data_IF_814043108570
#
_entry.id   IF_814043108570
#
_cell.length_a   1.000
_cell.length_b   1.000
_cell.length_c   1.000
_cell.angle_alpha   90.00
_cell.angle_beta   90.00
_cell.angle_gamma   90.00
#
_symmetry.space_group_name_H-M   'P 1'
#
loop_
_entity.id
_entity.type
_entity.pdbx_description
1 polymer ?
#
# COMPACT_ATOMS: atom_id res chain seq x y z
N UNK A 1 -18.83 2.12 -15.84
CA UNK A 1 -19.06 3.21 -15.04
C UNK A 1 -17.83 3.94 -15.27
N UNK A 2 -17.45 5.38 -14.81
CA UNK A 2 -16.35 6.02 -14.29
C UNK A 2 -15.95 5.62 -12.89
N UNK A 3 -14.61 5.57 -12.65
CA UNK A 3 -13.50 5.50 -11.55
C UNK A 3 -14.28 6.65 -10.62
N UNK A 4 -14.35 5.92 -9.45
CA UNK A 4 -14.74 6.96 -7.97
C UNK A 4 -13.39 7.84 -7.96
N UNK A 5 -13.22 9.64 -7.55
CA UNK A 5 -12.19 9.69 -7.77
C UNK A 5 -12.06 10.51 -6.60
N UNK A 6 -12.93 10.77 -6.00
CA UNK A 6 -13.10 11.25 -4.02
C UNK A 6 -13.29 9.90 -3.73
N UNK A 7 -12.05 9.32 -3.19
CA UNK A 7 -12.34 8.29 -2.46
C UNK A 7 -12.62 8.45 -0.72
N UNK A 8 -12.42 9.61 -0.62
CA UNK A 8 -13.05 10.14 1.14
C UNK A 8 -14.50 9.89 0.87
N UNK A 9 -14.94 9.78 -0.09
CA UNK A 9 -16.33 10.20 -0.18
C UNK A 9 -17.21 8.92 0.25
N UNK A 10 -16.16 7.36 0.45
CA UNK A 10 -16.74 6.27 0.61
C UNK A 10 -16.27 5.93 1.49
N UNK A 11 -17.28 5.13 2.09
CA UNK A 11 -18.19 5.00 3.66
C UNK A 11 -16.20 3.45 4.09
N UNK A 12 -16.05 3.53 5.05
CA UNK A 12 -15.19 2.99 5.85
C UNK A 12 -15.52 1.56 5.73
N UNK A 13 -14.73 0.18 5.67
CA UNK A 13 -15.55 -0.84 5.57
C UNK A 13 -16.28 -1.32 6.58
N UNK A 14 -17.61 -2.21 6.37
CA UNK A 14 -18.18 -2.91 7.51
C UNK A 14 -17.21 -3.80 8.86
N UNK A 15 -16.37 -3.14 9.84
CA UNK A 15 -15.52 -4.07 10.14
C UNK A 15 -16.33 -4.89 11.22
N UNK A 16 -17.44 -4.43 12.10
CA UNK A 16 -18.41 -5.40 12.88
C UNK A 16 -18.74 -6.98 12.11
N UNK A 17 -19.42 -6.37 10.49
CA UNK A 17 -19.72 -7.33 9.45
C UNK A 17 -18.20 -8.88 9.54
N UNK A 18 -17.09 -7.87 9.26
CA UNK A 18 -15.85 -8.83 8.96
C UNK A 18 -15.37 -9.48 10.25
N UNK A 19 -15.34 -8.56 11.26
CA UNK A 19 -14.94 -9.59 12.16
C UNK A 19 -15.85 -10.34 13.51
N UNK A 20 -16.70 -10.46 12.74
CA UNK A 20 -17.98 -11.31 12.95
C UNK A 20 -17.45 -12.71 13.04
N UNK A 21 -16.25 -12.78 12.04
CA UNK A 21 -15.94 -14.20 11.98
C UNK A 21 -14.48 -14.44 12.69
N UNK A 22 -14.45 -15.59 13.37
CA UNK A 22 -13.66 -15.70 14.57
C UNK A 22 -12.29 -15.46 13.51
N UNK A 23 -11.66 -16.29 12.84
CA UNK A 23 -10.45 -15.89 12.32
C UNK A 23 -10.25 -14.44 11.69
N UNK A 24 -10.94 -13.68 11.29
CA UNK A 24 -10.45 -12.56 11.63
C UNK A 24 -10.32 -11.84 12.50
N UNK A 25 -11.36 -11.61 13.52
CA UNK A 25 -11.82 -11.40 14.65
C UNK A 25 -10.60 -11.58 15.90
N UNK A 26 -10.18 -12.99 15.77
CA UNK A 26 -8.86 -12.82 16.26
C UNK A 26 -6.92 -13.14 15.54
N UNK A 27 -7.75 -12.96 14.44
CA UNK A 27 -6.19 -12.01 13.93
C UNK A 27 -5.96 -10.93 14.30
N UNK A 28 -4.44 -10.65 14.92
CA UNK A 28 -4.01 -9.38 15.27
C UNK A 28 -3.63 -8.30 14.42
N UNK A 29 -4.06 -8.57 12.92
CA UNK A 29 -3.75 -7.78 12.03
C UNK A 29 -4.76 -7.19 11.61
N UNK A 30 -5.26 -5.81 11.04
CA UNK A 30 -5.75 -5.08 10.71
C UNK A 30 -5.39 -4.59 8.69
N UNK A 31 -6.57 -4.82 7.87
CA UNK A 31 -6.13 -4.70 6.40
C UNK A 31 -6.89 -3.09 6.39
N UNK A 32 -5.50 -2.88 5.71
CA UNK A 32 -6.26 -0.91 5.83
C UNK A 32 -5.53 -0.75 4.14
N UNK A 33 -6.83 0.43 3.45
CA UNK A 33 -5.73 0.57 2.00
C UNK A 33 -6.04 2.29 2.08
N UNK A 34 -5.17 2.55 1.57
CA UNK A 34 -5.40 4.65 1.36
C UNK A 34 -5.21 4.76 0.05
N UNK A 35 -4.54 4.05 -0.59
CA UNK A 35 -5.27 4.10 -2.27
C UNK A 35 -5.75 3.04 -2.93
N UNK A 36 -6.11 3.30 -4.20
CA UNK A 36 -6.32 2.57 -5.66
C UNK A 36 -5.47 2.51 -6.35
N UNK A 37 -5.47 1.46 -7.13
CA UNK A 37 -4.92 1.29 -8.52
C UNK A 37 -2.83 1.65 -8.41
N UNK A 38 -3.05 1.02 -9.57
CA UNK A 38 -0.95 1.57 -9.60
C UNK A 38 -0.82 2.01 -11.13
N UNK A 39 0.14 2.47 -10.87
CA UNK A 39 0.68 3.46 -12.50
C UNK A 39 1.67 2.35 -13.30
N UNK A 40 1.76 1.13 -13.06
CA UNK A 40 3.04 0.03 -13.59
C UNK A 40 1.64 -0.74 -14.47
N UNK A 41 2.48 -1.27 -15.55
CA UNK A 41 1.63 -2.13 -16.71
C UNK A 41 2.04 -3.36 -16.67
N UNK A 42 2.61 -4.19 -15.43
CA UNK A 42 3.06 -5.25 -15.45
C UNK A 42 2.10 -6.29 -16.46
N UNK A 43 2.45 -7.03 -17.49
CA UNK A 43 1.90 -7.99 -18.03
C UNK A 43 0.91 -9.36 -17.50
N UNK A 44 0.90 -9.55 -16.08
CA UNK A 44 0.56 -10.60 -15.68
C UNK A 44 -0.84 -9.94 -14.48
N UNK A 45 -0.91 -8.82 -14.12
CA UNK A 45 -1.43 -7.83 -13.48
C UNK A 45 -2.83 -7.42 -13.67
N UNK A 46 -3.76 -7.62 -12.75
CA UNK A 46 -4.94 -6.79 -13.39
C UNK A 46 -4.97 -5.15 -13.68
N UNK A 47 -4.06 -4.45 -12.55
CA UNK A 47 -3.63 -3.25 -12.84
C UNK A 47 -3.43 -2.64 -14.50
N UNK A 48 -2.89 -3.85 -15.15
CA UNK A 48 -2.64 -3.35 -16.58
C UNK A 48 -3.72 -3.44 -17.35
N UNK A 49 -4.67 -4.15 -17.11
CA UNK A 49 -6.32 -4.27 -17.87
C UNK A 49 -7.34 -2.88 -17.39
N UNK A 50 -6.76 -2.69 -16.35
CA UNK A 50 -7.67 -1.25 -15.37
C UNK A 50 -6.93 -0.05 -16.32
N UNK A 51 -5.80 0.25 -16.43
CA UNK A 51 -5.05 1.59 -17.39
C UNK A 51 -5.61 1.39 -18.81
N UNK A 52 -6.08 0.21 -19.26
CA UNK A 52 -6.19 0.41 -20.76
C UNK A 52 -8.31 0.71 -20.54
N UNK A 53 -9.01 0.00 -19.81
CA UNK A 53 -10.57 -0.03 -20.00
C UNK A 53 -10.47 1.63 -19.21
N UNK A 54 -9.90 1.88 -18.67
CA UNK A 54 -10.03 3.97 -17.92
C UNK A 54 -9.25 4.19 -18.40
N UNK A 55 -8.51 4.48 -19.79
CA UNK A 55 -8.20 5.10 -20.88
C UNK A 55 -8.38 6.28 -20.37
N UNK A 56 -7.73 6.92 -19.81
CA UNK A 56 -8.28 8.95 -19.89
C UNK A 56 -8.77 9.58 -18.68
N UNK A 57 -9.00 8.69 -17.76
CA UNK A 57 -9.13 8.28 -16.28
C UNK A 57 -7.68 8.39 -15.49
N UNK A 58 -8.07 9.24 -14.33
CA UNK A 58 -6.75 9.00 -13.45
C UNK A 58 -7.02 7.77 -12.29
N UNK A 59 -5.96 6.76 -12.64
CA UNK A 59 -6.51 5.17 -12.33
C UNK A 59 -6.29 4.99 -10.83
N UNK A 60 -4.82 6.25 -10.06
CA UNK A 60 -4.12 5.58 -9.41
C UNK A 60 -4.72 7.17 -8.34
N UNK A 61 -5.53 6.58 -7.52
CA UNK A 61 -6.00 7.68 -6.49
C UNK A 61 -5.99 7.61 -5.03
N UNK A 62 -5.86 8.66 -4.02
CA UNK A 62 -5.56 8.61 -3.15
C UNK A 62 -6.48 8.63 -1.86
N UNK A 63 -6.63 8.31 -1.02
CA UNK A 63 -7.79 9.16 0.37
C UNK A 63 -6.37 10.07 0.63
N UNK A 64 -7.13 11.33 1.48
CA UNK A 64 -6.54 11.84 2.23
C UNK A 64 -5.78 11.26 3.63
N UNK A 65 -5.16 11.73 4.02
CA UNK A 65 -4.25 11.36 4.97
C UNK A 65 -5.35 11.71 6.31
N UNK A 66 -5.71 12.58 6.43
CA UNK A 66 -7.15 12.88 7.36
C UNK A 66 -7.86 11.59 7.42
N UNK A 67 -8.53 11.29 6.57
CA UNK A 67 -9.28 9.87 6.32
C UNK A 67 -8.77 8.98 6.34
N UNK A 68 -7.55 8.27 6.32
CA UNK A 68 -7.28 7.13 6.50
C UNK A 68 -6.48 6.57 7.77
N UNK A 69 -6.04 8.34 8.95
CA UNK A 69 -5.40 8.25 10.09
C UNK A 69 -7.17 7.71 10.71
N UNK A 70 -8.19 8.39 10.67
CA UNK A 70 -9.53 8.44 11.25
C UNK A 70 -10.11 6.70 10.91
N UNK A 71 -9.83 6.05 10.09
CA UNK A 71 -9.86 5.01 9.99
C UNK A 71 -9.24 4.23 11.08
N UNK A 72 -7.87 4.32 10.68
CA UNK A 72 -6.92 3.60 11.69
C UNK A 72 -7.44 3.64 13.09
N UNK A 73 -7.48 4.98 13.60
CA UNK A 73 -8.09 5.33 15.00
C UNK A 73 -9.30 4.37 15.22
N UNK A 74 -10.15 4.58 15.05
CA UNK A 74 -11.46 3.84 14.44
C UNK A 74 -11.01 1.97 14.93
N UNK A 75 -10.07 1.30 14.46
CA UNK A 75 -9.76 0.38 14.42
C UNK A 75 -8.92 0.35 15.65
N UNK A 76 -8.29 1.17 15.93
CA UNK A 76 -7.00 1.25 17.18
C UNK A 76 -8.14 1.13 18.35
N UNK A 77 -9.15 2.15 18.73
CA UNK A 77 -10.06 2.24 19.77
C UNK A 77 -10.79 1.22 19.88
N UNK A 78 -11.96 0.54 18.93
CA UNK A 78 -13.19 -0.33 18.76
C UNK A 78 -12.13 -1.90 19.00
N UNK A 79 -10.83 -1.83 18.25
CA UNK A 79 -10.63 -3.89 18.21
C UNK A 79 -9.01 -3.50 18.47
N UNK A 80 -9.39 -3.80 20.25
CA UNK A 80 -7.74 -3.55 20.93
C UNK A 80 -7.34 -4.89 20.50
N UNK A 81 -7.77 -5.85 20.17
CA UNK A 81 -6.93 -7.08 19.63
C UNK A 81 -6.18 -6.71 18.19
N UNK A 82 -6.10 -5.61 17.59
CA UNK A 82 -5.51 -5.46 16.22
C UNK A 82 -4.50 -4.89 16.64
N UNK A 83 -3.57 -5.67 16.25
CA UNK A 83 -1.92 -4.96 17.14
C UNK A 83 -0.70 -4.49 15.75
N UNK A 84 -1.76 -4.39 15.04
CA UNK A 84 -1.03 -4.12 13.55
C UNK A 84 -0.97 -3.87 12.46
N UNK A 85 -1.32 -2.72 11.44
CA UNK A 85 -1.78 -2.49 10.13
C UNK A 85 -0.86 -3.16 9.27
N UNK A 86 -1.85 -4.25 8.34
CA UNK A 86 -1.31 -4.33 6.63
C UNK A 86 -1.77 -3.36 5.74
N UNK A 87 -1.22 -2.65 5.15
CA UNK A 87 -1.14 -2.06 4.05
C UNK A 87 -1.18 -2.66 2.81
N UNK A 88 -2.60 -3.01 2.42
CA UNK A 88 -2.98 -3.47 1.23
C UNK A 88 -3.22 -2.67 0.24
N UNK A 89 -2.61 -1.76 -0.38
CA UNK A 89 -2.41 -0.69 -1.64
C UNK A 89 -1.45 -1.27 -2.51
N UNK A 90 -1.62 -1.66 -3.75
CA UNK A 90 -1.15 -2.06 -4.82
C UNK A 90 0.39 -1.94 -5.11
N UNK A 91 0.51 -0.28 -4.49
CA UNK A 91 1.63 0.09 -4.23
C UNK A 91 1.82 1.48 -3.41
N UNK A 92 2.64 1.14 -2.18
CA UNK A 92 2.10 2.11 -0.66
C UNK A 92 3.35 3.23 -1.11
N UNK A 93 4.27 3.20 -1.94
CA UNK A 93 5.48 4.44 -1.71
C UNK A 93 5.38 5.12 -3.17
N UNK A 94 4.42 4.94 -4.00
CA UNK A 94 4.46 5.24 -5.51
C UNK A 94 4.01 6.74 -5.47
N UNK A 95 4.36 7.27 -4.41
CA UNK A 95 3.36 8.89 -4.34
C UNK A 95 4.75 9.86 -3.78
N UNK A 96 4.60 11.21 -4.09
CA UNK A 96 5.40 12.30 -3.57
C UNK A 96 5.68 11.74 -2.35
N UNK A 97 7.49 12.19 -2.18
CA UNK A 97 7.99 11.86 -0.79
C UNK A 97 7.45 13.21 0.07
N UNK A 98 7.43 14.07 -0.05
CA UNK A 98 7.02 15.05 0.95
C UNK A 98 5.43 14.71 1.78
N UNK A 99 4.41 14.42 0.80
CA UNK A 99 2.79 13.47 1.15
C UNK A 99 3.08 12.50 1.75
N UNK A 100 4.30 11.14 0.90
CA UNK A 100 4.78 10.13 2.02
C UNK A 100 5.02 10.64 3.83
N UNK A 101 5.61 11.17 3.67
CA UNK A 101 6.33 11.72 5.03
C UNK A 101 5.30 12.40 6.16
N UNK A 102 4.42 13.39 5.39
CA UNK A 102 3.52 13.85 6.18
C UNK A 102 2.42 12.98 6.67
N UNK A 103 2.18 11.91 6.09
CA UNK A 103 1.32 11.01 6.52
C UNK A 103 2.05 10.07 6.98
N UNK A 104 3.42 9.54 7.34
CA UNK A 104 3.82 8.71 7.86
C UNK A 104 4.25 9.56 9.56
N UNK A 105 4.65 10.76 9.59
CA UNK A 105 4.79 11.10 10.62
C UNK A 105 3.42 11.36 11.43
N UNK A 106 2.09 11.54 10.83
CA UNK A 106 0.81 11.63 11.23
C UNK A 106 0.16 10.11 12.25
N UNK A 107 0.49 9.17 11.06
CA UNK A 107 0.63 8.07 11.50
C UNK A 107 1.32 7.36 12.84
N UNK A 108 2.69 7.94 13.14
CA UNK A 108 3.46 7.55 14.00
C UNK A 108 2.79 8.32 15.34
N UNK A 109 2.52 9.10 15.06
CA UNK A 109 1.88 9.70 16.29
C UNK A 109 0.84 9.77 17.13
N UNK A 110 -0.30 9.44 15.98
CA UNK A 110 -1.88 9.32 16.16
C UNK A 110 -1.80 7.39 16.52
N UNK A 111 -1.46 6.76 15.59
CA UNK A 111 -1.40 5.45 15.62
C UNK A 111 -0.86 4.78 16.37
N UNK A 112 0.53 4.76 15.96
CA UNK A 112 2.28 4.60 16.68
C UNK A 112 1.95 2.60 16.68
N UNK A 113 0.83 1.87 15.56
CA UNK A 113 1.11 0.55 15.75
C UNK A 113 1.90 0.29 15.13
N UNK A 114 3.27 -1.18 14.86
CA UNK A 114 3.50 -1.64 13.81
C UNK A 114 2.58 -1.81 12.49
N UNK A 115 3.23 -1.44 11.72
CA UNK A 115 2.59 -2.59 10.27
C UNK A 115 3.75 -2.70 9.20
N UNK A 116 3.08 -3.22 8.17
CA UNK A 116 3.71 -4.24 6.96
C UNK A 116 2.70 -2.81 5.67
N UNK A 117 3.96 -2.99 4.52
CA UNK A 117 3.71 -2.66 3.71
C UNK A 117 4.18 -3.00 2.13
N UNK A 118 3.53 -3.19 1.35
CA UNK A 118 4.19 -3.72 0.04
C UNK A 118 4.54 -2.58 -1.25
N UNK A 119 5.25 -3.02 -1.95
CA UNK A 119 5.99 -1.61 -3.27
C UNK A 119 7.06 -2.21 -3.99
N UNK A 120 7.07 -1.81 -5.23
CA UNK A 120 8.46 -2.72 -6.04
C UNK A 120 9.83 -1.86 -6.03
N UNK A 121 10.55 -2.43 -6.19
CA UNK A 121 11.65 -2.12 -5.76
C UNK A 121 12.51 -1.01 -5.99
N UNK A 122 12.37 -0.91 -7.42
CA UNK A 122 12.96 0.26 -7.90
C UNK A 122 11.94 1.53 -7.29
N UNK A 123 11.08 1.34 -6.53
CA UNK A 123 10.42 2.86 -5.82
C UNK A 123 11.43 2.92 -4.46
N UNK A 124 12.28 2.34 -4.11
CA UNK A 124 13.20 2.13 -2.97
C UNK A 124 14.12 3.21 -2.80
N UNK A 125 14.04 4.25 -1.57
CA UNK A 125 15.02 4.91 -1.58
C UNK A 125 15.48 5.02 -0.23
N UNK A 126 16.56 5.41 0.16
CA UNK A 126 17.17 5.14 1.53
C UNK A 126 16.76 6.20 2.49
N UNK A 127 15.82 7.75 1.73
CA UNK A 127 14.96 8.44 2.50
C UNK A 127 13.84 7.72 2.66
N UNK A 128 13.32 6.94 1.49
CA UNK A 128 11.90 6.52 2.19
C UNK A 128 11.81 5.13 2.95
N UNK A 129 13.20 4.65 3.30
CA UNK A 129 13.58 3.32 4.14
C UNK A 129 13.82 4.12 5.58
N UNK A 130 14.44 4.98 5.60
CA UNK A 130 14.70 5.31 6.98
C UNK A 130 13.08 5.88 7.50
N UNK A 131 12.44 6.92 6.78
CA UNK A 131 11.06 7.20 7.08
C UNK A 131 9.71 5.85 7.43
N UNK A 132 9.88 4.97 6.81
CA UNK A 132 9.16 3.78 7.28
C UNK A 132 10.09 3.34 7.97
N UNK A 133 10.94 2.64 8.39
CA UNK A 133 11.29 2.49 10.06
C UNK A 133 10.88 3.76 11.09
N UNK A 134 10.95 4.50 10.89
CA UNK A 134 10.91 5.52 11.79
C UNK A 134 9.38 5.75 12.45
N UNK A 135 8.68 5.21 11.32
CA UNK A 135 7.59 5.26 11.34
C UNK A 135 6.72 4.02 12.17
N UNK A 136 7.41 2.71 12.43
CA UNK A 136 7.24 1.40 12.72
C UNK A 136 6.78 0.66 12.06
N UNK A 137 7.31 0.78 10.40
CA UNK A 137 7.27 -0.15 9.79
C UNK A 137 8.18 -1.67 10.11
N UNK A 138 7.45 -2.49 10.08
CA UNK A 138 8.42 -4.16 10.33
C UNK A 138 8.65 -4.72 9.94
N UNK A 139 7.46 -4.72 8.81
CA UNK A 139 7.98 -5.89 7.38
C UNK A 139 7.71 -5.00 6.14
N UNK A 140 8.27 -5.57 5.32
CA UNK A 140 8.17 -5.36 3.76
C UNK A 140 7.74 -6.61 2.45
N UNK A 141 7.09 -6.09 1.83
CA UNK A 141 6.93 -7.52 0.86
C UNK A 141 7.30 -6.32 -0.26
N UNK A 142 8.87 -6.85 -1.55
CA UNK A 142 8.36 -6.52 -2.62
C UNK A 142 8.24 -8.27 -3.26
N UNK A 143 7.81 -8.05 -4.88
CA UNK A 143 7.70 -9.38 -5.46
C UNK A 143 8.78 -8.77 -6.68
N UNK A 144 10.17 -9.69 -6.65
CA UNK A 144 10.84 -10.23 -8.12
C UNK A 144 10.49 -10.94 -9.23
N UNK A 145 9.61 -11.73 -9.37
CA UNK A 145 8.55 -12.24 -9.96
C UNK A 145 9.43 -13.14 -11.05
N UNK A 146 10.46 -13.43 -11.34
CA UNK A 146 11.45 -14.15 -11.75
C UNK A 146 13.02 -13.49 -11.23
N UNK A 147 14.02 -14.62 -10.98
CA UNK A 147 15.89 -14.39 -11.17
C UNK A 147 16.11 -14.13 -12.63
N UNK A 148 15.29 -14.26 -13.09
CA UNK A 148 15.75 -13.80 -14.89
C UNK A 148 15.45 -12.43 -15.63
N UNK A 149 16.18 -11.22 -15.43
CA UNK A 149 16.11 -9.99 -15.76
C UNK A 149 15.60 -10.17 -17.45
N UNK A 150 15.73 -10.97 -18.13
CA UNK A 150 14.74 -10.39 -19.54
C UNK A 150 13.86 -10.96 -19.51
N UNK A 151 13.18 -12.37 -18.78
CA UNK A 151 11.71 -13.00 -18.28
C UNK A 151 11.23 -11.35 -18.01
N UNK A 152 11.95 -11.03 -16.56
CA UNK A 152 11.03 -9.48 -16.09
C UNK A 152 10.62 -8.53 -16.81
N UNK A 153 11.84 -8.25 -17.43
CA UNK A 153 11.42 -6.91 -18.34
C UNK A 153 11.06 -7.04 -19.31
N UNK A 154 11.22 -8.21 -20.48
CA UNK A 154 10.33 -8.58 -21.60
C UNK A 154 8.65 -9.10 -21.95
N UNK A 155 9.07 -10.40 -21.05
CA UNK A 155 7.92 -11.16 -20.50
C UNK A 155 7.18 -10.19 -20.09
N UNK A 156 7.06 -10.17 -18.73
CA UNK A 156 6.29 -9.86 -17.82
C UNK A 156 6.45 -8.29 -17.67
N UNK A 157 6.95 -7.66 -18.34
CA UNK A 157 6.91 -6.10 -18.75
C UNK A 157 6.56 -5.56 -16.86
N UNK A 158 7.98 -6.08 -16.24
CA UNK A 158 7.98 -5.33 -15.09
C UNK A 158 9.10 -4.60 -14.97
N UNK A 159 9.68 -3.96 -15.95
CA UNK A 159 10.88 -2.97 -15.78
C UNK A 159 11.63 -2.70 -14.47
N UNK A 160 12.02 -4.07 -14.18
CA UNK A 160 12.47 -4.00 -12.88
C UNK A 160 14.65 -4.43 -13.12
N UNK A 161 15.37 -4.10 -13.09
CA UNK A 161 16.70 -4.29 -12.87
C UNK A 161 16.96 -5.20 -11.66
N UNK A 162 18.23 -5.60 -12.13
CA UNK A 162 18.58 -6.98 -10.68
C UNK A 162 19.83 -5.84 -10.13
N UNK A 163 20.03 -5.03 -10.45
CA UNK A 163 20.74 -3.42 -9.69
C UNK A 163 19.48 -3.17 -8.95
N UNK A 164 18.02 -2.47 -9.03
CA UNK A 164 17.04 -2.06 -8.03
C UNK A 164 16.68 -3.07 -7.28
N UNK A 165 17.07 -4.43 -7.10
CA UNK A 165 16.95 -5.36 -6.63
C UNK A 165 17.88 -5.47 -5.44
N UNK A 166 18.81 -5.09 -5.79
CA UNK A 166 20.13 -5.35 -5.10
C UNK A 166 20.45 -4.08 -3.74
N UNK A 167 19.66 -2.91 -4.75
CA UNK A 167 20.17 -1.53 -4.24
C UNK A 167 19.09 -1.29 -2.84
N UNK A 168 17.58 -2.52 -3.21
CA UNK A 168 16.52 -2.09 -1.99
C UNK A 168 16.93 -2.93 -0.86
N UNK A 169 17.66 -4.05 -1.18
CA UNK A 169 17.99 -5.31 0.03
C UNK A 169 19.08 -4.65 0.72
N UNK A 170 19.89 -3.62 0.49
CA UNK A 170 21.22 -3.21 0.95
C UNK A 170 20.81 -2.06 2.05
#
# INVERSE_FOLDING_TARGET
>A
YPLEQDLDSIEFPDRELIYSYPENRDNPIANVMMSRGCPFACSFCFNSINLKLYKGQKTVRYRSAENVIRECLEIKNKYPQKKMIFWQDDEFIVRDVEILADFLIAYKLEIGLPFHCQFRAEQMTEQKARMLKEAGCISVTFAIESGNELIRNKLLKKHLKDTDIFNCVE
#
